data_IF_840992819449
#
_entry.id   IF_840992819449
#
_cell.length_a   1.000
_cell.length_b   1.000
_cell.length_c   1.000
_cell.angle_alpha   90.00
_cell.angle_beta   90.00
_cell.angle_gamma   90.00
#
_symmetry.space_group_name_H-M   'P 1'
#
loop_
_entity.id
_entity.type
_entity.pdbx_description
1 polymer ?
#
# COMPACT_ATOMS: atom_id res chain seq x y z
N UNK A 1 6.26 5.53 5.41
CA UNK A 1 5.82 4.13 5.09
C UNK A 1 5.86 3.08 5.67
N UNK A 2 5.01 2.44 6.34
CA UNK A 2 5.27 0.91 7.25
C UNK A 2 4.37 -0.53 6.57
N UNK A 3 5.14 -1.26 6.61
CA UNK A 3 4.36 -2.52 6.36
C UNK A 3 4.78 -3.63 7.47
N UNK A 4 3.78 -4.03 7.39
CA UNK A 4 3.83 -5.35 8.92
C UNK A 4 2.38 -6.23 8.59
N UNK A 5 3.48 -7.48 8.82
CA UNK A 5 2.29 -8.93 8.57
C UNK A 5 3.17 -9.78 7.70
N UNK A 6 4.56 -9.82 7.76
CA UNK A 6 5.23 -11.09 6.60
C UNK A 6 5.18 -10.79 5.21
N UNK A 7 5.35 -9.50 4.93
CA UNK A 7 5.38 -9.78 2.98
C UNK A 7 6.63 -9.50 2.88
N UNK A 8 6.44 -10.92 2.10
CA UNK A 8 7.77 -10.88 0.66
C UNK A 8 7.68 -10.08 0.06
N UNK A 9 8.83 -9.88 -1.07
CA UNK A 9 9.07 -8.51 -1.70
C UNK A 9 8.63 -7.68 -2.84
N UNK A 10 7.37 -9.34 -3.55
CA UNK A 10 6.74 -8.69 -4.69
C UNK A 10 5.48 -7.91 -3.80
N UNK A 11 4.95 -8.45 -2.70
CA UNK A 11 3.55 -7.94 -2.09
C UNK A 11 4.40 -6.72 -1.55
N UNK A 12 5.72 -6.38 -0.84
CA UNK A 12 5.96 -4.91 -1.01
C UNK A 12 6.18 -4.54 -1.93
N UNK A 13 6.86 -4.46 -3.16
CA UNK A 13 6.44 -3.71 -4.24
C UNK A 13 5.16 -3.21 -4.97
N UNK A 14 4.12 -4.31 -4.37
CA UNK A 14 2.87 -4.02 -4.58
C UNK A 14 2.10 -3.04 -4.08
N UNK A 15 2.60 -2.88 -2.91
CA UNK A 15 1.81 -1.58 -1.66
C UNK A 15 2.41 -0.55 -2.02
N UNK A 16 4.28 -0.39 -2.70
CA UNK A 16 4.45 0.72 -2.97
C UNK A 16 4.19 1.59 -4.78
N UNK A 17 3.77 0.54 -5.56
CA UNK A 17 2.74 0.42 -6.96
C UNK A 17 1.65 0.99 -6.61
N UNK A 18 0.44 0.58 -5.62
CA UNK A 18 -0.21 0.97 -5.12
C UNK A 18 -0.60 2.30 -4.41
N UNK A 19 -0.08 2.66 -3.37
CA UNK A 19 0.69 4.35 -3.42
C UNK A 19 0.88 5.02 -4.35
N UNK A 20 2.01 4.64 -5.45
CA UNK A 20 2.51 5.31 -6.27
C UNK A 20 1.10 6.03 -7.08
N UNK A 21 0.43 5.12 -7.55
CA UNK A 21 -1.19 5.29 -8.45
C UNK A 21 -1.77 6.20 -7.71
N UNK A 22 -2.56 5.54 -6.42
CA UNK A 22 -3.12 6.52 -5.81
C UNK A 22 -2.71 8.32 -5.82
N UNK A 23 -1.05 8.47 -5.55
CA UNK A 23 -0.64 9.34 -5.54
C UNK A 23 -0.32 10.25 -6.32
N UNK A 24 -0.24 9.61 -8.32
CA UNK A 24 -0.09 9.96 -9.30
C UNK A 24 -1.79 10.65 -9.61
N UNK A 25 -3.40 10.42 -9.08
CA UNK A 25 -4.53 10.41 -9.10
C UNK A 25 -5.22 11.01 -8.05
N UNK A 26 -4.25 11.76 -7.13
CA UNK A 26 -5.18 12.35 -5.88
C UNK A 26 -6.14 12.97 -6.00
N UNK A 27 -6.11 13.60 -7.19
CA UNK A 27 -7.36 14.91 -7.35
C UNK A 27 -8.44 14.14 -7.96
N UNK A 28 -8.22 13.00 -8.78
CA UNK A 28 -9.11 12.42 -9.31
C UNK A 28 -10.13 11.29 -8.27
N UNK A 29 -9.14 11.18 -6.83
CA UNK A 29 -10.10 10.84 -5.53
C UNK A 29 -10.50 12.24 -4.62
N UNK A 30 -10.03 12.90 -5.01
CA UNK A 30 -10.50 14.43 -4.01
C UNK A 30 -9.86 14.93 -2.65
N UNK A 31 -8.27 13.68 -2.57
CA UNK A 31 -7.58 13.78 -1.63
C UNK A 31 -6.36 15.09 -2.08
N UNK A 32 -6.19 15.82 -0.56
CA UNK A 32 -4.88 16.89 -0.94
C UNK A 32 -3.69 15.96 -1.29
N UNK A 33 -2.96 16.51 -2.30
CA UNK A 33 -1.66 16.16 -2.37
C UNK A 33 -0.67 16.11 -1.55
N UNK A 34 -1.09 17.24 -0.20
CA UNK A 34 0.16 16.94 0.68
C UNK A 34 -0.78 16.33 1.81
N UNK A 35 -1.31 15.43 1.80
CA UNK A 35 -1.59 13.78 2.31
C UNK A 35 -0.55 13.08 2.89
N UNK A 36 0.11 12.96 2.21
CA UNK A 36 1.44 12.11 1.03
C UNK A 36 2.89 12.64 2.18
N UNK A 37 2.65 13.76 2.19
CA UNK A 37 4.17 14.33 2.92
C UNK A 37 3.75 14.80 4.29
N UNK A 38 2.43 14.81 4.96
CA UNK A 38 2.28 15.26 6.35
C UNK A 38 1.87 13.72 6.79
N UNK A 39 1.51 13.10 6.17
CA UNK A 39 1.00 11.22 7.02
C UNK A 39 1.83 10.40 7.14
N UNK A 40 2.46 9.48 7.73
CA UNK A 40 2.40 8.45 7.43
C UNK A 40 1.67 7.41 7.09
N UNK A 41 1.84 6.69 6.15
CA UNK A 41 0.78 5.06 5.84
C UNK A 41 1.58 4.07 6.21
N UNK A 42 1.00 3.73 7.11
CA UNK A 42 1.00 1.67 7.81
C UNK A 42 0.12 1.02 7.55
N UNK A 43 0.54 0.30 6.15
CA UNK A 43 -0.70 -1.31 6.01
C UNK A 43 -0.26 -2.77 6.59
N UNK A 44 -0.95 -2.98 7.58
CA UNK A 44 -0.89 -4.30 8.05
C UNK A 44 -1.44 -5.25 7.18
N UNK A 45 -0.84 -6.49 7.02
CA UNK A 45 -1.93 -7.55 6.56
C UNK A 45 -1.67 -8.73 7.12
N UNK A 46 -2.79 -8.48 7.35
CA UNK A 46 -2.69 -9.96 8.86
C UNK A 46 -2.45 -11.40 8.37
N UNK A 47 -1.16 -12.04 8.58
CA UNK A 47 -0.91 -13.57 8.30
C UNK A 47 -0.36 -13.88 9.20
N UNK A 48 -0.61 -15.61 8.94
CA UNK A 48 -0.13 -15.77 10.88
C UNK A 48 1.18 -16.14 9.95
N UNK A 49 1.82 -17.92 10.36
CA UNK A 49 3.11 -17.68 10.17
C UNK A 49 3.67 -17.75 8.71
N UNK A 50 3.07 -17.66 7.57
CA UNK A 50 3.36 -18.05 6.58
C UNK A 50 3.54 -16.90 5.43
N UNK A 51 4.71 -16.70 4.55
CA UNK A 51 4.80 -15.14 3.91
C UNK A 51 4.05 -14.99 3.16
N UNK A 52 3.33 -13.84 2.93
CA UNK A 52 2.36 -13.65 1.85
C UNK A 52 3.26 -13.11 0.78
N UNK A 53 3.63 -13.64 -0.38
CA UNK A 53 4.37 -12.64 -1.40
C UNK A 53 3.61 -13.20 -2.66
N UNK A 54 2.79 -12.07 -2.96
CA UNK A 54 2.36 -12.12 -4.56
C UNK A 54 1.64 -10.53 -5.04
N UNK A 55 1.67 -11.05 -6.10
CA UNK A 55 1.02 -8.83 -6.49
C UNK A 55 -0.35 -8.81 -6.09
N UNK A 56 -1.08 -10.20 -6.26
CA UNK A 56 -2.89 -10.00 -6.47
C UNK A 56 -3.47 -9.39 -5.15
N UNK A 57 -2.94 -8.90 -4.46
CA UNK A 57 -2.83 -7.89 -3.15
C UNK A 57 -3.34 -6.40 -3.45
N UNK A 58 -2.04 -5.85 -4.91
CA UNK A 58 -2.42 -4.55 -5.21
C UNK A 58 -4.00 -3.92 -5.28
N UNK A 59 -4.96 -4.32 -5.66
CA UNK A 59 -5.83 -3.95 -5.82
C UNK A 59 -6.53 -3.47 -4.34
N UNK A 60 -6.50 -4.73 -3.70
CA UNK A 60 -7.15 -4.72 -2.26
C UNK A 60 -5.89 -3.01 -1.19
N UNK A 61 -5.22 -3.10 -1.50
CA UNK A 61 -4.34 -2.14 -1.13
C UNK A 61 -4.50 -0.90 -1.34
N UNK A 62 -4.63 -0.72 -2.75
CA UNK A 62 -5.55 0.49 -3.26
C UNK A 62 -6.79 1.09 -2.87
N UNK A 63 -7.65 0.27 -2.31
CA UNK A 63 -9.07 0.36 -2.35
C UNK A 63 -9.03 0.42 -0.27
N UNK A 64 -8.28 0.04 0.46
CA UNK A 64 -7.81 0.06 2.28
C UNK A 64 -7.58 1.61 2.32
#
# INVERSE_FOLDING_TARGET
MILTGKLGDVMQESAKAAISYIRSRATEFSLDDKIFSKSDIHIHVPAGAIPKDGPSAGVTITSS
#
